data_IF_733295816685
#
_entry.id   IF_733295816685
#
_cell.length_a   1.000
_cell.length_b   1.000
_cell.length_c   1.000
_cell.angle_alpha   90.00
_cell.angle_beta   90.00
_cell.angle_gamma   90.00
#
_symmetry.space_group_name_H-M   'P 1'
#
loop_
_entity.id
_entity.type
_entity.pdbx_description
1 polymer ?
#
# COMPACT_ATOMS: atom_id res chain seq x y z
N UNK A 1 -0.66 20.29 14.71
CA UNK A 1 0.02 20.50 13.06
C UNK A 1 -1.09 21.46 12.64
N UNK A 2 0.09 22.44 11.21
CA UNK A 2 -0.79 23.67 10.57
C UNK A 2 -0.63 23.50 9.35
N UNK A 3 -1.74 23.80 8.26
CA UNK A 3 -1.94 24.12 7.46
C UNK A 3 -2.36 25.19 7.03
N UNK A 4 -2.14 25.66 5.50
CA UNK A 4 -2.85 27.13 5.00
C UNK A 4 -2.77 26.89 3.43
N UNK A 5 -3.95 28.02 3.01
CA UNK A 5 -4.32 27.90 1.94
C UNK A 5 -4.56 29.47 1.45
N UNK A 6 -4.24 29.42 -0.05
CA UNK A 6 -4.69 31.15 -0.43
C UNK A 6 -5.93 30.31 -1.04
N UNK A 7 -7.03 31.44 -1.14
CA UNK A 7 -8.05 31.03 -1.87
C UNK A 7 -8.26 31.71 -2.85
N UNK A 8 -8.13 31.13 -4.31
CA UNK A 8 -8.06 31.53 -5.29
C UNK A 8 -9.35 32.01 -6.34
N UNK A 9 -10.38 31.55 -5.82
CA UNK A 9 -11.56 31.99 -7.37
C UNK A 9 -11.70 32.87 -7.10
N UNK A 10 -12.41 33.69 -7.57
CA UNK A 10 -13.18 34.92 -8.17
C UNK A 10 -14.40 35.10 -7.26
N UNK A 11 -15.48 33.40 -7.57
CA UNK A 11 -16.79 33.40 -6.43
C UNK A 11 -16.47 33.38 -5.05
N UNK A 12 -17.31 33.76 -4.13
CA UNK A 12 -17.38 33.64 -2.78
C UNK A 12 -18.15 32.60 -1.98
N UNK A 13 -17.51 31.72 -1.11
CA UNK A 13 -17.41 30.82 -0.69
C UNK A 13 -17.48 30.88 0.70
N UNK A 14 -18.63 29.97 1.61
CA UNK A 14 -18.68 29.19 3.27
C UNK A 14 -16.77 28.79 3.15
N UNK A 15 -16.32 29.31 4.41
CA UNK A 15 -15.22 28.48 5.07
C UNK A 15 -15.44 26.93 5.01
N UNK A 16 -16.49 26.68 5.50
CA UNK A 16 -16.67 24.96 6.07
C UNK A 16 -16.53 24.31 4.08
N UNK A 17 -16.86 25.37 3.33
CA UNK A 17 -16.88 24.59 1.27
C UNK A 17 -15.73 24.41 1.43
N UNK A 18 -15.06 25.48 1.64
CA UNK A 18 -13.30 25.48 1.59
C UNK A 18 -12.94 24.38 1.86
N UNK A 19 -12.76 24.00 3.30
CA UNK A 19 -11.56 23.31 4.21
C UNK A 19 -12.69 21.84 3.65
N UNK A 20 -13.98 21.62 3.16
CA UNK A 20 -14.21 20.53 2.57
C UNK A 20 -13.45 20.27 1.25
N UNK A 21 -13.25 21.06 0.60
CA UNK A 21 -12.75 21.07 -1.20
C UNK A 21 -11.53 20.80 -0.40
N UNK A 22 -10.43 21.11 0.20
CA UNK A 22 -9.34 20.20 0.90
C UNK A 22 -8.66 19.38 1.69
N UNK A 23 -10.26 18.31 1.61
CA UNK A 23 -10.10 17.00 2.35
C UNK A 23 -10.53 17.10 3.76
N UNK A 24 -10.81 18.07 4.18
CA UNK A 24 -11.36 18.31 5.66
C UNK A 24 -12.40 17.41 5.91
N UNK A 25 -12.69 16.48 6.71
CA UNK A 25 -13.97 15.58 6.32
C UNK A 25 -14.76 16.24 7.62
N UNK A 26 -16.14 15.59 7.74
CA UNK A 26 -16.71 16.47 8.61
C UNK A 26 -16.55 16.25 10.10
N UNK A 27 -15.54 15.37 10.33
CA UNK A 27 -14.99 14.28 11.77
C UNK A 27 -13.99 15.52 12.17
N UNK A 28 -13.13 15.58 10.91
CA UNK A 28 -11.94 16.07 11.30
C UNK A 28 -11.83 17.81 11.61
N UNK A 29 -12.95 17.94 11.05
CA UNK A 29 -13.70 19.44 10.89
C UNK A 29 -14.50 19.55 12.29
N UNK A 30 -14.69 18.79 12.96
CA UNK A 30 -15.13 19.11 14.36
C UNK A 30 -14.40 18.87 15.25
N UNK A 31 -13.10 17.83 15.30
CA UNK A 31 -12.12 17.76 16.14
C UNK A 31 -11.12 19.32 15.86
N UNK A 32 -11.31 19.45 14.82
CA UNK A 32 -10.55 21.21 14.76
C UNK A 32 -11.00 22.48 15.83
N UNK A 33 -12.37 22.00 15.91
CA UNK A 33 -13.54 22.81 16.54
C UNK A 33 -13.77 23.08 18.00
N UNK A 34 -13.63 21.85 18.49
CA UNK A 34 -14.30 20.92 20.06
C UNK A 34 -13.01 20.45 20.74
N UNK A 35 -12.19 20.14 19.82
CA UNK A 35 -11.19 19.30 20.21
C UNK A 35 -9.33 19.67 20.60
N UNK A 36 -9.33 21.29 20.48
CA UNK A 36 -8.12 22.00 20.78
C UNK A 36 -7.73 22.55 19.37
N UNK A 37 -8.40 22.40 18.22
CA UNK A 37 -7.59 23.00 17.39
C UNK A 37 -7.90 24.27 17.01
N UNK A 38 -7.66 25.01 15.49
CA UNK A 38 -8.12 26.97 15.78
C UNK A 38 -8.07 26.85 13.86
N UNK A 39 -9.14 27.40 13.55
CA UNK A 39 -9.20 28.08 12.17
C UNK A 39 -9.34 30.25 12.36
N UNK A 40 -8.11 29.98 11.13
CA UNK A 40 -7.94 31.53 11.32
C UNK A 40 -8.38 31.73 9.70
N UNK A 41 -8.63 33.06 9.49
CA UNK A 41 -8.90 33.77 8.11
C UNK A 41 -8.08 35.04 8.25
N UNK A 42 -7.44 35.34 7.21
CA UNK A 42 -6.34 36.49 7.72
C UNK A 42 -5.88 36.86 8.75
N UNK A 43 -5.17 35.47 9.64
CA UNK A 43 -4.46 36.13 10.86
C UNK A 43 -5.37 36.00 12.30
N UNK A 44 -6.86 36.38 11.89
CA UNK A 44 -7.74 36.09 12.97
C UNK A 44 -8.59 34.98 13.16
N UNK A 45 -9.05 34.67 14.09
CA UNK A 45 -9.60 33.25 14.21
C UNK A 45 -11.47 33.62 13.95
N UNK A 46 -11.40 32.41 13.11
CA UNK A 46 -13.01 32.79 12.44
C UNK A 46 -13.58 31.25 12.81
N UNK A 47 -14.91 31.37 12.66
CA UNK A 47 -15.93 30.49 12.82
C UNK A 47 -15.31 30.15 11.25
N UNK A 48 -16.51 28.65 10.95
CA UNK A 48 -16.47 27.70 9.68
C UNK A 48 -17.62 28.41 8.98
N UNK A 49 -18.67 29.24 9.49
CA UNK A 49 -19.85 29.95 8.76
C UNK A 49 -18.24 31.19 7.90
N UNK A 50 -17.98 31.64 8.50
CA UNK A 50 -16.95 33.46 7.58
C UNK A 50 -16.78 32.78 5.85
N UNK A 51 -17.22 33.85 5.08
CA UNK A 51 -17.40 34.05 4.03
C UNK A 51 -15.83 34.07 3.13
N UNK A 52 -15.20 33.58 2.32
CA UNK A 52 -13.66 33.55 1.37
C UNK A 52 -14.25 34.69 0.49
N UNK A 53 -13.36 35.10 0.35
CA UNK A 53 -12.65 36.36 -0.98
C UNK A 53 -11.63 35.95 -1.78
N UNK A 54 -11.52 36.45 -2.65
CA UNK A 54 -10.08 35.48 -3.55
C UNK A 54 -9.06 36.51 -2.74
N UNK A 55 -7.96 35.77 -2.51
CA UNK A 55 -6.75 36.63 -2.01
C UNK A 55 -6.64 35.80 -0.13
N UNK A 56 -7.95 35.79 0.11
CA UNK A 56 -7.84 35.47 1.62
C UNK A 56 -6.72 34.06 2.03
N UNK A 57 -6.07 34.26 3.01
CA UNK A 57 -5.42 33.29 3.39
C UNK A 57 -6.25 32.63 4.41
N UNK A 58 -6.23 31.15 4.41
CA UNK A 58 -7.09 30.36 5.15
C UNK A 58 -5.67 29.83 5.69
N UNK A 59 -5.96 29.35 7.48
CA UNK A 59 -5.11 28.53 8.09
C UNK A 59 -6.00 27.58 9.22
N UNK A 60 -5.31 26.86 9.55
CA UNK A 60 -5.90 25.81 10.52
C UNK A 60 -4.95 24.73 11.10
N UNK A 61 -5.26 24.84 12.36
CA UNK A 61 -4.27 24.27 13.77
C UNK A 61 -5.41 22.31 13.52
N UNK A 62 -4.86 21.34 13.08
CA UNK A 62 -5.06 20.52 13.92
C UNK A 62 -4.64 19.60 15.18
N UNK A 63 -5.15 18.97 15.69
CA UNK A 63 -4.65 19.11 17.28
C UNK A 63 -3.97 18.07 16.76
N UNK A 64 -2.91 17.18 18.26
CA UNK A 64 -2.16 16.45 17.82
C UNK A 64 -3.18 15.25 18.53
N UNK A 65 -2.99 14.05 17.71
CA UNK A 65 -3.64 12.48 17.84
C UNK A 65 -2.68 11.91 19.31
N UNK A 66 -2.23 12.27 19.58
CA UNK A 66 -1.11 11.57 21.04
C UNK A 66 -1.54 10.22 20.55
N UNK A 67 -1.42 9.35 21.83
CA UNK A 67 -0.99 7.92 21.60
C UNK A 67 -2.47 7.01 21.61
N UNK A 68 -2.29 6.08 20.88
CA UNK A 68 -3.30 5.28 20.96
C UNK A 68 -2.95 4.05 21.63
N UNK A 69 -3.78 3.73 22.39
CA UNK A 69 -3.61 2.40 23.46
C UNK A 69 -3.36 1.05 22.89
N UNK A 70 -3.79 0.99 21.88
CA UNK A 70 -4.52 -0.90 21.45
C UNK A 70 -3.38 -1.20 20.52
N UNK A 71 -2.45 -0.41 20.11
CA UNK A 71 -1.37 -0.50 19.23
C UNK A 71 0.33 -0.63 19.97
N UNK A 72 0.27 -1.90 20.49
CA UNK A 72 1.81 -2.05 21.40
C UNK A 72 3.10 -1.64 20.60
N UNK A 73 4.06 -0.66 21.16
CA UNK A 73 4.88 -0.37 20.45
C UNK A 73 6.29 -1.81 20.06
N UNK A 74 6.96 -2.53 19.42
CA UNK A 74 8.05 -3.23 19.30
C UNK A 74 9.49 -2.38 19.02
N UNK A 75 10.48 -3.35 19.61
CA UNK A 75 12.02 -2.31 18.92
C UNK A 75 11.95 -3.39 18.50
N UNK A 76 11.97 -3.23 16.81
CA UNK A 76 12.51 -3.82 15.73
C UNK A 76 12.80 -2.94 14.49
N UNK A 77 14.09 -3.60 13.78
CA UNK A 77 14.20 -2.63 13.27
C UNK A 77 13.30 -2.15 11.76
N UNK A 78 13.06 -1.23 10.92
CA UNK A 78 12.29 -1.09 9.50
C UNK A 78 13.80 -0.50 9.14
N UNK A 79 13.07 -0.88 7.76
CA UNK A 79 13.75 -0.58 6.42
C UNK A 79 12.60 0.46 5.74
N UNK A 80 13.45 1.70 5.96
CA UNK A 80 12.24 2.95 5.39
C UNK A 80 12.94 3.65 4.26
N UNK A 81 11.83 2.94 3.35
CA UNK A 81 12.91 3.98 1.66
C UNK A 81 12.20 5.47 1.62
N UNK A 82 11.03 5.98 2.64
CA UNK A 82 10.95 7.19 2.44
C UNK A 82 10.03 7.73 3.65
N UNK A 83 10.60 9.00 4.13
CA UNK A 83 9.59 9.89 4.98
C UNK A 83 9.66 11.61 4.97
N UNK A 84 8.51 11.88 5.23
CA UNK A 84 8.29 13.60 5.29
C UNK A 84 7.66 13.80 6.62
N UNK A 85 7.14 14.91 6.39
CA UNK A 85 5.65 15.34 7.86
C UNK A 85 4.73 14.36 7.87
N UNK A 86 4.15 13.66 6.64
CA UNK A 86 3.11 13.46 6.42
C UNK A 86 2.93 11.78 5.90
N UNK A 87 4.19 11.40 5.26
CA UNK A 87 3.74 9.61 5.15
C UNK A 87 5.31 9.03 5.35
N UNK A 88 5.15 7.62 6.15
CA UNK A 88 6.41 6.71 6.40
C UNK A 88 6.27 5.31 4.95
N UNK A 89 6.95 5.12 4.18
CA UNK A 89 6.85 4.37 3.25
C UNK A 89 7.96 3.57 3.49
N UNK A 90 7.75 1.91 3.17
CA UNK A 90 9.24 0.77 4.46
C UNK A 90 9.04 0.04 3.90
N UNK A 91 10.14 -0.93 3.29
CA UNK A 91 10.09 -2.08 2.64
C UNK A 91 9.80 -2.83 3.67
N UNK A 92 8.53 -3.73 3.52
CA UNK A 92 7.72 -4.79 4.44
C UNK A 92 8.95 -6.17 4.06
N UNK A 93 9.57 -6.62 5.04
CA UNK A 93 9.86 -7.99 5.21
C UNK A 93 8.97 -9.31 5.16
N UNK A 94 9.37 -10.02 4.78
CA UNK A 94 8.99 -11.40 4.86
C UNK A 94 8.11 -12.02 5.96
N UNK A 95 7.24 -12.66 6.25
CA UNK A 95 6.88 -13.25 7.84
C UNK A 95 5.97 -12.31 8.72
N UNK A 96 6.03 -11.05 8.21
CA UNK A 96 5.36 -9.84 9.02
C UNK A 96 3.75 -9.53 8.33
N UNK A 97 3.07 -9.67 9.43
CA UNK A 97 2.06 -9.06 9.12
C UNK A 97 1.84 -7.41 9.33
N UNK A 98 0.95 -7.05 8.14
CA UNK A 98 0.49 -5.21 8.17
C UNK A 98 -0.09 -5.25 9.61
N UNK A 99 -0.72 -5.44 10.20
CA UNK A 99 -1.64 -5.40 11.45
C UNK A 99 -1.23 -6.29 11.95
N UNK A 100 -1.89 -5.71 13.59
CA UNK A 100 -1.48 -7.09 14.86
C UNK A 100 -2.60 -7.97 14.20
N UNK A 101 -2.67 -9.53 14.95
CA UNK A 101 -3.93 -10.30 14.90
C UNK A 101 -3.84 -10.93 15.73
N UNK A 102 -4.85 -11.81 16.06
CA UNK A 102 -4.94 -13.36 17.66
C UNK A 102 -3.55 -13.72 17.87
N UNK A 103 -3.29 -14.22 16.11
CA UNK A 103 -2.15 -15.07 16.41
C UNK A 103 -0.73 -14.31 16.43
N UNK A 104 -0.45 -13.49 15.86
CA UNK A 104 1.02 -12.62 16.33
C UNK A 104 0.18 -11.28 16.59
N UNK A 105 0.07 -10.67 17.61
CA UNK A 105 -0.39 -9.26 17.98
C UNK A 105 0.93 -8.53 18.51
N UNK A 106 2.30 -9.39 18.40
CA UNK A 106 3.06 -7.92 18.75
C UNK A 106 4.11 -7.97 17.33
N UNK A 107 4.52 -8.21 16.58
CA UNK A 107 4.84 -8.73 15.42
C UNK A 107 4.54 -7.89 13.96
N UNK A 108 3.60 -7.33 14.23
CA UNK A 108 3.20 -6.77 13.36
C UNK A 108 3.93 -5.59 12.65
N UNK A 109 3.83 -5.11 10.83
CA UNK A 109 4.48 -4.03 10.90
C UNK A 109 3.76 -2.42 11.69
N UNK A 110 2.34 -2.64 12.01
CA UNK A 110 2.16 -1.43 13.03
C UNK A 110 2.69 -1.00 14.07
N UNK A 111 3.07 -2.79 14.67
CA UNK A 111 3.73 -2.72 16.02
C UNK A 111 5.33 -2.14 16.09
N UNK A 112 5.82 -2.65 14.93
CA UNK A 112 7.12 -1.60 14.15
C UNK A 112 7.32 -0.23 13.89
N UNK A 113 6.52 0.10 13.46
CA UNK A 113 6.30 1.29 13.26
C UNK A 113 5.79 2.28 14.23
N UNK A 114 4.73 1.51 15.48
CA UNK A 114 4.96 2.23 16.83
C UNK A 114 5.82 2.39 17.92
N UNK A 115 6.89 1.32 17.56
CA UNK A 115 7.90 1.36 18.18
C UNK A 115 8.80 2.01 17.58
N UNK A 116 8.99 2.35 16.48
CA UNK A 116 9.50 3.66 15.70
C UNK A 116 9.48 5.13 15.78
N UNK A 117 8.08 4.94 16.18
CA UNK A 117 7.67 6.60 16.64
C UNK A 117 8.23 6.92 17.65
N UNK A 118 7.72 6.14 18.55
CA UNK A 118 7.91 6.16 20.19
C UNK A 118 9.74 6.69 20.33
N UNK A 119 10.71 5.20 19.63
CA UNK A 119 11.77 5.73 19.58
C UNK A 119 12.52 7.14 19.01
N UNK A 120 11.63 7.81 17.76
CA UNK A 120 11.77 8.98 17.44
C UNK A 120 11.24 10.67 18.60
N UNK A 121 10.70 10.30 19.24
CA UNK A 121 9.87 10.78 20.15
C UNK A 121 8.53 11.83 19.32
N UNK A 122 8.16 11.14 18.58
CA UNK A 122 7.13 11.90 17.66
C UNK A 122 5.79 12.34 18.87
N UNK A 123 4.87 12.89 18.45
CA UNK A 123 3.57 13.20 19.51
C UNK A 123 2.85 12.39 19.38
N UNK A 124 2.31 12.55 18.09
CA UNK A 124 1.54 11.42 17.28
C UNK A 124 1.93 10.13 16.84
N UNK A 125 1.57 9.60 17.63
CA UNK A 125 1.77 8.07 17.60
C UNK A 125 0.78 6.56 17.18
N UNK A 126 -0.40 7.53 16.89
CA UNK A 126 -1.32 6.71 16.36
C UNK A 126 -0.74 6.14 14.51
N UNK A 127 -1.48 4.83 14.54
CA UNK A 127 -0.98 4.02 12.96
C UNK A 127 -1.92 4.35 12.44
N UNK A 128 -1.82 5.13 11.09
CA UNK A 128 -2.33 4.96 9.88
C UNK A 128 -1.92 4.19 8.75
N UNK A 129 -2.56 3.36 8.54
CA UNK A 129 -1.91 1.93 7.53
C UNK A 129 -2.80 2.14 6.17
N UNK A 130 -2.21 3.17 5.25
CA UNK A 130 -2.61 3.05 4.06
C UNK A 130 -2.89 2.05 3.04
N UNK A 131 -1.74 1.39 2.80
CA UNK A 131 -1.49 0.20 2.39
C UNK A 131 -1.74 -1.09 2.90
N UNK A 132 -1.80 -2.17 2.46
CA UNK A 132 -1.88 -3.74 3.39
C UNK A 132 -0.85 -4.63 2.42
N UNK A 133 -0.15 -5.11 2.83
CA UNK A 133 0.38 -6.46 2.23
C UNK A 133 0.14 -7.68 2.72
N UNK A 134 -0.47 -8.91 1.89
CA UNK A 134 -0.23 -10.54 3.08
C UNK A 134 1.27 -10.60 3.55
N UNK A 135 1.06 -11.27 4.83
CA UNK A 135 1.45 -11.54 5.64
C UNK A 135 3.54 -11.53 5.39
N UNK A 136 3.65 -12.98 3.91
CA UNK A 136 4.53 -13.24 3.47
C UNK A 136 4.65 -12.65 2.06
N UNK A 137 3.62 -11.56 1.71
CA UNK A 137 3.90 -10.72 0.62
C UNK A 137 4.93 -9.44 1.06
N UNK A 138 6.49 -9.06 0.14
CA UNK A 138 7.51 -8.05 0.81
C UNK A 138 7.40 -7.20 -0.17
N UNK A 139 7.96 -5.87 0.06
CA UNK A 139 8.45 -4.69 -1.00
C UNK A 139 7.01 -3.50 0.03
N UNK A 140 7.20 -2.58 -0.31
CA UNK A 140 6.49 -1.12 -0.34
C UNK A 140 5.08 -1.21 0.07
N UNK A 141 5.37 -0.65 1.52
CA UNK A 141 4.15 -0.90 2.83
C UNK A 141 3.75 0.99 2.83
N UNK A 142 2.93 1.52 2.52
CA UNK A 142 2.54 2.96 2.88
C UNK A 142 1.93 3.44 4.23
N UNK A 143 2.23 4.17 4.96
CA UNK A 143 1.34 4.94 6.58
C UNK A 143 1.50 6.01 6.03
N UNK A 144 0.30 6.46 6.86
CA UNK A 144 0.61 7.94 7.19
C UNK A 144 0.91 8.06 8.32
N UNK A 145 1.25 9.50 8.70
CA UNK A 145 1.58 9.71 9.98
C UNK A 145 0.66 10.76 10.90
N UNK A 146 -0.64 10.93 10.13
CA UNK A 146 -1.45 11.49 10.48
C UNK A 146 -3.16 11.62 10.21
N UNK A 147 -4.59 11.64 10.89
CA UNK A 147 -5.29 10.89 10.16
C UNK A 147 -6.07 11.55 8.88
N UNK A 148 -5.51 13.38 8.64
CA UNK A 148 -5.58 13.81 7.54
C UNK A 148 -4.99 13.49 6.32
N UNK A 149 -3.93 13.35 6.60
CA UNK A 149 -2.91 12.40 5.47
C UNK A 149 -3.48 11.21 4.90
N UNK A 150 -3.73 10.27 6.09
CA UNK A 150 -4.47 8.87 5.44
C UNK A 150 -5.33 9.57 4.98
N UNK A 151 -6.70 10.52 5.06
CA UNK A 151 -7.78 10.48 4.59
C UNK A 151 -7.82 10.93 3.16
N UNK A 152 -6.74 11.72 3.07
CA UNK A 152 -6.40 12.56 1.62
C UNK A 152 -5.70 10.94 0.21
N UNK A 153 -4.95 10.43 1.34
CA UNK A 153 -5.04 8.86 0.64
C UNK A 153 -5.67 7.94 0.11
N UNK A 154 -6.69 8.01 1.36
CA UNK A 154 -7.67 7.04 0.90
C UNK A 154 -8.90 7.60 -0.25
N UNK A 155 -8.87 8.82 -0.11
CA UNK A 155 -8.91 9.87 -1.56
C UNK A 155 -8.65 8.84 -2.85
N UNK A 156 -7.27 9.01 -2.77
CA UNK A 156 -6.68 8.91 -4.08
C UNK A 156 -6.70 7.63 -4.42
N UNK A 157 -6.58 6.47 -3.44
CA UNK A 157 -6.74 5.60 -3.69
C UNK A 157 -8.10 4.86 -4.05
N UNK A 158 -9.31 5.54 -3.73
CA UNK A 158 -10.18 5.19 -4.08
C UNK A 158 -11.33 5.78 -5.45
N UNK A 159 -10.20 6.68 -5.79
CA UNK A 159 -9.99 7.69 -7.16
C UNK A 159 -9.04 6.53 -8.28
N UNK A 160 -8.25 5.64 -7.79
CA UNK A 160 -7.30 4.87 -8.95
C UNK A 160 -6.07 5.97 -9.08
N UNK A 161 -5.96 6.81 -8.34
CA UNK A 161 -4.78 7.86 -8.67
C UNK A 161 -3.42 7.17 -7.57
N UNK A 162 -3.42 6.22 -7.18
CA UNK A 162 -2.11 5.02 -6.83
C UNK A 162 -2.02 4.18 -7.30
N UNK A 163 -0.87 4.34 -8.17
CA UNK A 163 -0.29 2.91 -9.08
C UNK A 163 0.99 2.41 -8.23
N UNK A 164 0.38 0.80 -8.10
CA UNK A 164 0.99 -0.08 -7.15
C UNK A 164 1.71 -1.63 -8.34
N UNK A 165 2.39 -1.48 -8.05
CA UNK A 165 3.22 -2.45 -9.60
C UNK A 165 3.86 -3.23 -8.22
N UNK A 166 3.93 -4.53 -8.82
CA UNK A 166 4.39 -6.11 -8.19
C UNK A 166 5.20 -6.65 -9.34
N UNK A 167 6.27 -7.43 -8.19
CA UNK A 167 6.84 -8.47 -9.32
C UNK A 167 6.42 -9.94 -8.69
N UNK A 168 6.69 -11.02 -9.38
CA UNK A 168 5.83 -12.49 -9.00
C UNK A 168 6.61 -13.70 -10.33
N UNK A 169 6.89 -14.66 -9.22
CA UNK A 169 7.39 -15.50 -9.98
C UNK A 169 5.98 -16.27 -9.81
N UNK A 170 6.10 -17.07 -11.44
CA UNK A 170 5.22 -18.46 -11.50
C UNK A 170 5.48 -19.38 -11.47
N UNK A 171 4.57 -20.68 -10.80
CA UNK A 171 5.22 -22.20 -10.69
C UNK A 171 5.72 -22.73 -11.85
N UNK A 172 5.31 -22.31 -13.03
CA UNK A 172 5.40 -23.03 -14.04
C UNK A 172 5.33 -21.82 -15.57
N UNK A 173 5.98 -22.18 -16.54
CA UNK A 173 5.99 -21.56 -17.77
C UNK A 173 4.42 -21.58 -18.77
N UNK A 174 3.38 -21.34 -18.24
CA UNK A 174 2.22 -21.37 -18.71
C UNK A 174 1.74 -20.04 -19.45
N UNK A 175 2.36 -19.06 -19.23
CA UNK A 175 1.97 -17.85 -19.87
C UNK A 175 2.18 -17.40 -21.34
N UNK A 176 1.53 -17.74 -22.24
CA UNK A 176 1.99 -17.33 -23.55
C UNK A 176 1.84 -16.15 -24.22
N UNK A 177 1.10 -15.54 -23.78
CA UNK A 177 0.72 -14.23 -23.84
C UNK A 177 1.79 -13.10 -23.45
N UNK A 178 2.19 -11.89 -23.84
CA UNK A 178 3.05 -10.94 -23.12
C UNK A 178 2.64 -9.97 -22.08
N UNK A 179 0.86 -9.90 -21.97
CA UNK A 179 0.30 -8.96 -21.23
C UNK A 179 -0.96 -9.62 -21.63
N UNK A 180 -1.32 -9.35 -20.63
CA UNK A 180 -3.34 -9.71 -20.64
C UNK A 180 -3.62 -9.47 -19.07
N UNK A 181 -5.31 -9.45 -18.81
CA UNK A 181 -5.98 -9.09 -17.59
C UNK A 181 -6.90 -10.02 -17.14
N UNK A 182 -6.84 -10.50 -15.80
CA UNK A 182 -7.50 -11.44 -15.39
C UNK A 182 -9.05 -10.69 -14.64
N UNK A 183 -9.84 -10.78 -15.27
CA UNK A 183 -11.09 -9.96 -14.71
C UNK A 183 -11.87 -11.00 -14.09
N UNK A 184 -12.02 -11.51 -12.78
CA UNK A 184 -12.90 -12.34 -12.22
C UNK A 184 -12.71 -11.69 -10.44
N UNK A 185 -14.36 -12.58 -10.49
CA UNK A 185 -14.51 -11.64 -9.38
C UNK A 185 -14.21 -12.83 -8.27
N UNK A 186 -14.12 -11.87 -6.98
CA UNK A 186 -13.12 -12.78 -5.87
C UNK A 186 -14.08 -12.97 -4.48
N UNK A 187 -14.27 -13.84 -3.97
CA UNK A 187 -14.98 -14.41 -2.58
C UNK A 187 -14.23 -15.46 -1.83
N UNK A 188 -15.06 -15.29 -0.75
CA UNK A 188 -14.41 -16.35 0.61
C UNK A 188 -14.56 -17.98 -0.12
N UNK A 189 -14.02 -18.38 -0.09
CA UNK A 189 -14.19 -19.89 -0.20
C UNK A 189 -15.13 -20.36 1.42
N UNK A 190 -15.71 -21.45 0.80
CA UNK A 190 -16.82 -22.10 2.46
C UNK A 190 -16.28 -22.73 3.55
N UNK A 191 -15.12 -22.97 3.00
CA UNK A 191 -14.81 -24.24 4.52
C UNK A 191 -13.29 -23.29 4.83
N UNK A 192 -13.15 -22.19 4.50
CA UNK A 192 -11.75 -20.93 4.90
C UNK A 192 -12.71 -19.90 5.22
N UNK A 193 -11.82 -19.06 6.25
CA UNK A 193 -12.31 -17.87 6.93
C UNK A 193 -11.01 -17.22 6.16
N UNK A 194 -9.63 -18.07 5.58
CA UNK A 194 -8.64 -17.39 5.37
C UNK A 194 -8.44 -17.58 3.80
N UNK A 195 -9.10 -18.40 3.59
CA UNK A 195 -8.76 -18.50 1.69
C UNK A 195 -10.02 -17.75 1.22
N UNK A 196 -9.36 -17.59 -0.27
CA UNK A 196 -10.21 -17.06 -1.68
C UNK A 196 -9.98 -17.63 -2.37
N UNK A 197 -11.34 -17.49 -3.42
CA UNK A 197 -11.39 -18.19 -4.90
C UNK A 197 -11.64 -17.22 -6.12
N UNK A 198 -11.73 -17.48 -7.37
CA UNK A 198 -13.30 -16.49 -7.73
C UNK A 198 -14.40 -17.38 -7.78
N UNK A 199 -15.62 -16.84 -8.13
CA UNK A 199 -16.73 -16.99 -7.63
C UNK A 199 -17.65 -15.80 -8.19
N UNK A 200 -18.75 -16.46 -8.98
CA UNK A 200 -19.59 -15.42 -9.72
C UNK A 200 -20.21 -14.68 -8.44
N UNK A 201 -20.48 -14.78 -7.14
CA UNK A 201 -20.85 -13.76 -6.08
C UNK A 201 -20.10 -12.87 -5.44
N UNK A 202 -18.60 -13.17 -6.02
CA UNK A 202 -17.37 -11.90 -5.46
C UNK A 202 -17.73 -10.94 -5.73
N UNK A 203 -16.43 -10.07 -5.31
CA UNK A 203 -16.80 -8.76 -5.11
C UNK A 203 -15.22 -8.62 -6.75
N UNK A 204 -16.03 -7.89 -7.85
CA UNK A 204 -14.93 -8.09 -8.53
C UNK A 204 -13.64 -7.04 -8.64
N UNK A 205 -13.17 -8.07 -9.30
CA UNK A 205 -11.35 -7.70 -9.20
C UNK A 205 -11.06 -8.00 -10.34
N UNK A 206 -9.95 -6.96 -10.48
CA UNK A 206 -9.49 -6.85 -11.91
C UNK A 206 -7.75 -6.97 -11.33
N UNK A 207 -6.81 -7.20 -12.08
CA UNK A 207 -5.34 -7.82 -12.01
C UNK A 207 -5.29 -7.40 -14.05
N UNK A 208 -4.11 -6.40 -13.91
CA UNK A 208 -3.28 -6.71 -15.38
C UNK A 208 -2.22 -7.08 -15.21
N UNK A 209 -1.23 -7.98 -16.24
CA UNK A 209 -0.38 -8.52 -16.05
C UNK A 209 0.85 -7.90 -17.48
N UNK A 210 2.24 -8.42 -17.08
CA UNK A 210 2.77 -8.44 -18.52
C UNK A 210 4.14 -9.28 -18.08
N UNK A 211 4.22 -10.13 -18.99
CA UNK A 211 4.85 -10.99 -19.13
C UNK A 211 6.62 -10.73 -18.89
N UNK A 212 6.97 -10.59 -17.83
CA UNK A 212 8.21 -10.22 -18.11
C UNK A 212 9.45 -11.16 -18.92
N UNK A 213 9.87 -12.68 -18.04
CA UNK A 213 10.69 -13.28 -18.54
C UNK A 213 10.63 -14.64 -17.93
N UNK A 214 10.67 -15.73 -19.21
CA UNK A 214 10.07 -17.07 -19.10
C UNK A 214 11.71 -17.92 -19.03
N UNK A 215 11.30 -18.74 -17.48
CA UNK A 215 12.58 -19.43 -17.21
C UNK A 215 12.21 -21.20 -17.37
N UNK A 216 13.38 -22.07 -17.32
CA UNK A 216 12.92 -23.74 -17.87
C UNK A 216 11.44 -23.67 -16.54
N UNK A 217 11.49 -23.08 -15.17
CA UNK A 217 11.20 -24.46 -14.38
C UNK A 217 9.67 -22.74 -13.70
N UNK A 218 9.64 -21.95 -14.34
CA UNK A 218 8.38 -21.06 -14.55
C UNK A 218 8.56 -19.28 -14.88
N UNK A 219 8.05 -18.13 -14.45
CA UNK A 219 7.85 -17.45 -15.33
C UNK A 219 7.78 -15.66 -14.27
N UNK A 220 8.30 -14.77 -15.12
CA UNK A 220 8.70 -13.19 -14.22
C UNK A 220 7.19 -13.04 -14.91
N UNK A 221 6.68 -12.11 -13.80
CA UNK A 221 5.25 -11.38 -14.25
C UNK A 221 5.35 -9.76 -13.68
N UNK A 222 5.53 -8.79 -14.46
CA UNK A 222 4.82 -7.52 -13.34
C UNK A 222 3.91 -7.40 -13.40
N UNK A 223 2.98 -6.89 -12.39
CA UNK A 223 1.86 -6.85 -11.98
C UNK A 223 1.33 -5.62 -11.51
N UNK A 224 -0.18 -5.27 -11.95
CA UNK A 224 -0.95 -3.76 -12.03
C UNK A 224 -2.10 -4.10 -11.18
N UNK A 225 -2.25 -3.84 -10.05
CA UNK A 225 -3.79 -4.05 -9.35
C UNK A 225 -4.43 -2.36 -9.66
N UNK A 226 -5.64 -3.43 -10.46
CA UNK A 226 -7.25 -2.48 -10.76
C UNK A 226 -7.69 -2.19 -9.75
N UNK A 227 -7.99 -3.23 -8.78
CA UNK A 227 -8.47 -3.17 -7.87
C UNK A 227 -8.10 -4.04 -6.56
N UNK A 228 -8.28 -4.23 -5.28
CA UNK A 228 -7.22 -4.67 -4.15
C UNK A 228 -7.98 -5.42 -3.25
N UNK A 229 -8.58 -6.96 -3.45
CA UNK A 229 -8.99 -7.81 -2.85
C UNK A 229 -7.89 -8.49 -2.14
N UNK A 230 -8.51 -9.15 -1.23
CA UNK A 230 -7.50 -10.24 -0.23
C UNK A 230 -6.79 -11.16 -1.06
N UNK A 231 -5.98 -11.48 -1.23
CA UNK A 231 -5.34 -12.68 -2.05
C UNK A 231 -5.15 -12.21 -3.38
N UNK A 232 -5.42 -11.52 -4.02
CA UNK A 232 -6.20 -11.24 -5.34
C UNK A 232 -5.00 -11.72 -6.41
N UNK A 233 -3.88 -11.51 -6.23
CA UNK A 233 -2.58 -11.79 -7.36
C UNK A 233 -2.35 -13.37 -7.27
N UNK A 234 -2.59 -13.98 -5.84
CA UNK A 234 -2.44 -14.93 -5.74
C UNK A 234 -4.16 -16.03 -6.59
N UNK A 235 -4.87 -15.56 -6.29
CA UNK A 235 -6.25 -16.29 -6.48
C UNK A 235 -6.44 -15.79 -8.10
N UNK A 236 -6.37 -15.12 -8.59
CA UNK A 236 -6.56 -14.59 -9.95
C UNK A 236 -5.32 -15.74 -10.43
N UNK A 237 -3.86 -15.75 -10.32
CA UNK A 237 -3.19 -16.72 -10.85
C UNK A 237 -3.04 -18.15 -10.99
N UNK A 238 -3.35 -18.50 -9.71
CA UNK A 238 -4.08 -19.83 -9.39
C UNK A 238 -5.27 -20.25 -10.30
N UNK A 239 -6.53 -19.59 -10.36
CA UNK A 239 -8.07 -19.71 -11.40
C UNK A 239 -7.59 -19.88 -13.06
N UNK A 240 -6.34 -19.03 -13.29
CA UNK A 240 -5.60 -19.78 -14.78
C UNK A 240 -4.78 -20.42 -14.95
N UNK A 241 -4.40 -21.63 -13.95
CA UNK A 241 -3.58 -22.65 -13.86
C UNK A 241 -1.82 -21.94 -13.91
N UNK A 242 -1.64 -20.77 -13.16
CA UNK A 242 -0.43 -20.20 -13.38
C UNK A 242 -0.30 -19.63 -11.73
N UNK A 243 -0.08 -20.55 -10.11
CA UNK A 243 0.00 -20.36 -9.56
C UNK A 243 1.13 -19.77 -9.10
N UNK A 244 1.50 -18.83 -8.11
CA UNK A 244 2.70 -18.61 -7.91
C UNK A 244 3.74 -19.09 -6.98
N UNK A 245 4.83 -19.18 -7.64
CA UNK A 245 6.14 -19.95 -7.00
C UNK A 245 6.14 -19.84 -5.42
N UNK A 246 6.07 -21.14 -4.37
CA UNK A 246 6.24 -21.15 -3.06
C UNK A 246 4.86 -20.87 -2.36
N UNK A 247 3.51 -20.55 -3.38
CA UNK A 247 2.75 -20.34 -2.61
C UNK A 247 1.73 -21.61 -1.90
N UNK A 248 2.12 -22.15 -1.28
CA UNK A 248 1.59 -23.64 -0.18
C UNK A 248 -0.34 -23.20 -0.41
N UNK A 249 -0.42 -22.31 0.20
CA UNK A 249 -1.59 -21.61 0.10
C UNK A 249 -2.76 -22.25 -1.15
N UNK A 250 -2.47 -21.65 -1.79
CA UNK A 250 -2.88 -21.86 -3.38
C UNK A 250 -2.25 -22.88 -4.50
N UNK A 251 -1.48 -23.48 -4.00
CA UNK A 251 -0.82 -24.64 -4.78
C UNK A 251 0.35 -24.31 -5.62
N UNK A 252 0.88 -23.16 -5.52
CA UNK A 252 2.33 -22.84 -6.07
C UNK A 252 3.66 -23.98 -5.38
N UNK A 253 4.38 -24.21 -6.70
CA UNK A 253 4.95 -25.60 -6.31
C UNK A 253 6.38 -25.29 -4.84
N UNK A 254 6.89 -25.85 -4.44
CA UNK A 254 7.53 -25.90 -3.76
C UNK A 254 8.75 -25.37 -3.98
N UNK A 255 9.59 -24.58 -3.70
CA UNK A 255 11.32 -24.49 -4.01
C UNK A 255 11.94 -24.03 -3.09
N UNK A 256 13.49 -24.72 -2.75
CA UNK A 256 14.19 -24.49 -1.91
C UNK A 256 14.21 -23.07 -1.28
N UNK A 257 14.40 -22.13 -2.24
CA UNK A 257 15.13 -20.64 -1.86
C UNK A 257 13.70 -19.87 -1.36
N UNK A 258 12.66 -19.97 -2.22
CA UNK A 258 11.37 -19.33 -2.04
C UNK A 258 10.21 -19.99 -1.28
N UNK A 259 10.66 -20.03 0.19
CA UNK A 259 9.85 -20.58 1.28
C UNK A 259 8.43 -19.89 1.62
N UNK A 260 7.88 -19.16 0.52
CA UNK A 260 6.92 -18.18 0.96
C UNK A 260 6.12 -18.05 -0.72
N UNK A 261 5.18 -17.45 -1.08
CA UNK A 261 4.61 -16.98 -2.21
C UNK A 261 5.61 -16.27 -2.82
N UNK A 262 6.02 -16.31 -3.98
CA UNK A 262 7.25 -15.40 -4.87
C UNK A 262 6.08 -14.05 -5.24
N UNK A 263 5.75 -12.85 -3.98
CA UNK A 263 5.37 -11.93 -4.59
C UNK A 263 5.68 -10.66 -4.34
N UNK A 264 6.08 -9.99 -4.87
CA UNK A 264 6.59 -8.20 -3.84
C UNK A 264 6.10 -6.95 -4.30
N UNK A 265 5.75 -6.46 -3.59
CA UNK A 265 5.48 -5.04 -3.95
C UNK A 265 6.49 -4.38 -4.45
N UNK A 266 7.07 -4.15 -5.65
CA UNK A 266 8.15 -3.43 -6.01
C UNK A 266 8.05 -1.82 -5.93
N UNK A 267 6.83 -1.48 -6.26
CA UNK A 267 6.72 0.38 -6.35
C UNK A 267 5.41 0.60 -5.75
N UNK A 268 5.15 2.07 -5.53
CA UNK A 268 4.07 2.37 -4.97
C UNK A 268 4.99 4.13 -6.04
N UNK A 269 3.28 4.66 -6.70
CA UNK A 269 3.17 5.83 -7.30
C UNK A 269 1.92 6.67 -7.18
N UNK A 270 2.16 7.81 -6.45
CA UNK A 270 1.27 9.25 -6.74
C UNK A 270 2.01 10.25 -6.92
N UNK A 271 0.53 11.05 -7.10
CA UNK A 271 0.64 12.62 -6.62
C UNK A 271 0.79 12.86 -5.04
N UNK A 272 1.84 13.65 -4.60
CA UNK A 272 1.81 13.70 -3.08
C UNK A 272 0.31 15.04 -2.75
N UNK A 273 -0.50 13.97 -1.86
CA UNK A 273 -1.99 14.97 -1.88
C UNK A 273 -1.65 16.49 -1.43
N UNK A 274 -0.61 16.94 -0.43
CA UNK A 274 -0.36 17.99 0.34
C UNK A 274 0.85 18.78 -0.35
N UNK A 275 2.01 18.30 -1.14
CA UNK A 275 3.11 19.05 -1.52
C UNK A 275 2.29 19.48 -2.94
N UNK A 276 2.10 18.07 -3.78
CA UNK A 276 1.69 18.05 -5.08
C UNK A 276 2.43 17.51 -5.87
N UNK A 277 4.49 16.99 -5.12
CA UNK A 277 5.30 16.72 -6.03
C UNK A 277 4.68 15.30 -6.41
N UNK A 278 4.89 14.63 -7.60
CA UNK A 278 5.47 12.77 -7.99
C UNK A 278 6.09 12.29 -6.71
N UNK A 279 5.64 11.22 -6.41
CA UNK A 279 6.50 10.76 -5.65
C UNK A 279 6.49 9.37 -6.76
N UNK A 280 7.31 8.19 -6.76
CA UNK A 280 7.59 6.93 -7.04
C UNK A 280 8.68 6.43 -6.01
N UNK A 281 8.39 5.73 -5.44
CA UNK A 281 9.00 4.97 -4.40
C UNK A 281 8.86 3.55 -4.70
N UNK A 282 10.61 2.83 -4.54
CA UNK A 282 10.55 1.77 -5.39
C UNK A 282 11.14 0.42 -4.08
N UNK A 283 10.88 -0.43 -3.83
CA UNK A 283 11.42 -1.20 -2.85
C UNK A 283 12.85 -2.36 -3.76
N UNK A 284 14.07 -2.59 -3.06
CA UNK A 284 14.93 -3.50 -3.76
C UNK A 284 14.34 -4.85 -3.87
N UNK A 285 14.59 -5.37 -5.26
CA UNK A 285 14.26 -7.15 -5.44
C UNK A 285 14.83 -8.02 -4.58
N UNK A 286 13.57 -8.39 -3.78
CA UNK A 286 14.27 -9.26 -2.29
C UNK A 286 15.28 -10.70 -2.97
N UNK A 287 16.48 -11.04 -1.77
CA UNK A 287 17.39 -11.95 -2.33
C UNK A 287 17.03 -13.45 -2.89
N UNK A 288 15.61 -13.64 -2.49
CA UNK A 288 14.72 -15.08 -3.10
C UNK A 288 14.60 -14.97 -4.38
N UNK A 289 13.95 -13.84 -4.92
CA UNK A 289 13.96 -13.50 -6.26
C UNK A 289 15.21 -13.82 -7.07
N UNK A 290 16.17 -13.09 -6.55
CA UNK A 290 17.71 -12.76 -7.04
C UNK A 290 18.21 -14.25 -7.01
N UNK A 291 18.51 -15.06 -6.29
CA UNK A 291 19.17 -16.38 -6.48
C UNK A 291 18.01 -17.61 -7.02
N UNK A 292 16.56 -16.68 -7.32
CA UNK A 292 15.81 -18.11 -7.89
C UNK A 292 16.23 -17.16 -9.77
N UNK A 293 16.11 -16.37 -10.07
CA UNK A 293 16.35 -16.10 -11.12
C UNK A 293 18.09 -15.96 -11.59
N UNK A 294 18.70 -16.25 -10.49
CA UNK A 294 20.60 -16.57 -11.29
C UNK A 294 20.08 -17.89 -11.57
N UNK A 295 20.14 -18.52 -10.73
CA UNK A 295 19.69 -20.18 -11.00
C UNK A 295 19.28 -20.64 -12.30
N UNK A 296 18.29 -20.15 -12.20
CA UNK A 296 17.67 -19.92 -14.01
C UNK A 296 18.00 -19.58 -14.82
N UNK A 297 18.80 -18.61 -15.15
CA UNK A 297 19.71 -18.49 -15.95
C UNK A 297 21.18 -19.53 -16.13
N UNK A 298 21.97 -19.91 -15.42
CA UNK A 298 22.53 -21.08 -14.68
C UNK A 298 21.84 -22.15 -16.18
N UNK A 299 20.65 -22.69 -15.30
CA UNK A 299 20.16 -24.04 -15.97
C UNK A 299 19.98 -23.93 -17.62
N UNK A 300 19.47 -22.21 -18.06
CA UNK A 300 19.39 -22.13 -19.80
C UNK A 300 20.39 -21.90 -20.11
N UNK A 301 21.99 -21.50 -19.73
CA UNK A 301 23.66 -22.23 -20.24
C UNK A 301 23.24 -23.43 -20.55
N UNK A 302 23.33 -24.09 -19.56
CA UNK A 302 23.57 -25.39 -19.29
C UNK A 302 22.65 -26.17 -20.58
N UNK A 303 21.63 -25.94 -20.59
CA UNK A 303 20.09 -26.66 -21.46
C UNK A 303 21.63 -26.09 -23.38
N UNK A 304 21.72 -24.98 -23.25
CA UNK A 304 22.08 -24.41 -24.32
C UNK A 304 23.43 -24.86 -25.01
N UNK A 305 24.58 -25.26 -24.18
CA UNK A 305 25.39 -26.03 -24.14
C UNK A 305 25.64 -27.52 -24.62
N UNK A 306 24.14 -28.36 -23.59
CA UNK A 306 24.18 -30.03 -24.31
C UNK A 306 23.22 -29.67 -25.25
N UNK A 307 22.89 -28.90 -26.13
CA UNK A 307 22.11 -29.10 -27.06
C UNK A 307 23.19 -28.48 -28.35
N UNK A 308 24.40 -28.37 -28.40
CA UNK A 308 25.47 -27.79 -29.33
C UNK A 308 26.04 -29.31 -29.58
N UNK A 309 25.85 -30.38 -29.14
CA UNK A 309 26.55 -31.74 -29.02
C UNK A 309 25.71 -32.89 -29.82
#
# INVERSE_FOLDING_TARGET
>A
MIFSWIYEKEETIQMKTFLRSKGISKSLLATIKFDGGSIWLNGKERTVLATLEKGDKVMIRIPDEGEHETTVGVDMPLDILFEDDHFLVVNKPFGAASIPSKVHPRLSMANRVKGYYQRQGYVDQVIHIVTRLDRDTTGVMLFARHGYAHALMDTLLRNKEVDKTYRAILSEPVLTQPHGFIDAPIGRTEDSIMTRMVREDGKQALTEYWLDQSYPDGQTVKIKLHTGRTHQIRVHFTSIGAPLLGDDLYGGKADPEMLRQALHCESLAFVHPISGEFLKIEAPLPDDFIKWESRQREKEADIRVGTTI
#
